data_IF_617622693065
#
_entry.id   IF_617622693065
#
_cell.length_a   1.000
_cell.length_b   1.000
_cell.length_c   1.000
_cell.angle_alpha   90.00
_cell.angle_beta   90.00
_cell.angle_gamma   90.00
#
_symmetry.space_group_name_H-M   'P 1'
#
loop_
_entity.id
_entity.type
_entity.pdbx_description
1 polymer ?
#
# COMPACT_ATOMS: atom_id res chain seq x y z
N UNK A 1 -33.42 9.74 -17.04
CA UNK A 1 -32.51 9.01 -16.63
C UNK A 1 -33.20 8.44 -14.99
N UNK A 2 -33.38 7.18 -14.75
CA UNK A 2 -33.45 6.87 -13.62
C UNK A 2 -32.39 6.96 -12.58
N UNK A 3 -32.66 7.64 -11.15
CA UNK A 3 -31.80 8.01 -10.45
C UNK A 3 -31.39 7.06 -10.00
N UNK A 4 -31.31 5.43 -10.19
CA UNK A 4 -30.95 4.41 -9.78
C UNK A 4 -29.66 3.87 -10.55
N UNK A 5 -29.42 4.90 -11.99
CA UNK A 5 -29.03 4.23 -13.36
C UNK A 5 -27.65 5.52 -12.53
N UNK A 6 -27.99 6.27 -12.54
CA UNK A 6 -27.11 7.07 -11.94
C UNK A 6 -26.10 7.25 -11.13
N UNK A 7 -26.66 6.78 -10.24
CA UNK A 7 -25.87 6.34 -8.57
C UNK A 7 -24.90 5.13 -8.87
N UNK A 8 -25.40 3.76 -9.83
CA UNK A 8 -25.07 2.80 -10.20
C UNK A 8 -23.75 3.08 -11.15
N UNK A 9 -23.64 4.17 -11.83
CA UNK A 9 -22.97 4.56 -13.21
C UNK A 9 -21.87 5.22 -12.50
N UNK A 10 -22.14 6.52 -11.41
CA UNK A 10 -20.87 7.18 -10.69
C UNK A 10 -20.29 6.27 -9.86
N UNK A 11 -21.01 4.91 -8.87
CA UNK A 11 -20.37 4.58 -8.57
C UNK A 11 -19.04 3.59 -9.10
N UNK A 12 -19.45 2.89 -10.59
CA UNK A 12 -18.90 2.15 -11.41
C UNK A 12 -17.77 2.96 -11.67
N UNK A 13 -17.97 4.43 -11.96
CA UNK A 13 -16.83 5.36 -12.83
C UNK A 13 -16.10 5.82 -11.23
N UNK A 14 -16.24 5.99 -10.31
CA UNK A 14 -15.09 5.83 -8.51
C UNK A 14 -14.78 5.12 -8.41
N UNK A 15 -15.15 3.72 -8.49
CA UNK A 15 -14.17 2.64 -8.68
C UNK A 15 -13.37 2.08 -9.38
N UNK A 16 -13.52 2.19 -10.61
CA UNK A 16 -12.30 2.20 -11.54
C UNK A 16 -11.55 3.70 -11.80
N UNK A 17 -11.65 4.57 -11.77
CA UNK A 17 -11.00 5.60 -11.45
C UNK A 17 -10.17 5.47 -9.96
N UNK A 18 -10.66 5.24 -9.09
CA UNK A 18 -9.93 4.91 -7.46
C UNK A 18 -8.65 3.61 -7.91
N UNK A 19 -8.56 2.57 -8.82
CA UNK A 19 -7.94 1.85 -9.05
C UNK A 19 -6.63 2.05 -9.71
N UNK A 20 -6.90 2.92 -10.57
CA UNK A 20 -5.73 3.83 -11.94
C UNK A 20 -4.37 4.88 -11.20
N UNK A 21 -4.71 5.58 -10.16
CA UNK A 21 -3.52 6.16 -9.39
C UNK A 21 -2.97 5.20 -8.63
N UNK A 22 -3.63 3.92 -8.17
CA UNK A 22 -2.96 3.07 -7.76
C UNK A 22 -1.54 2.34 -8.55
N UNK A 23 -2.01 1.75 -9.26
CA UNK A 23 -1.66 0.98 -10.64
C UNK A 23 -0.37 2.61 -11.77
N UNK A 24 -0.49 3.56 -11.54
CA UNK A 24 0.51 4.23 -11.43
C UNK A 24 1.04 4.78 -10.73
N UNK A 25 1.20 5.21 -9.45
CA UNK A 25 2.10 4.72 -8.60
C UNK A 25 2.89 3.71 -8.56
N UNK A 26 2.10 1.98 -8.87
CA UNK A 26 3.26 1.44 -8.50
C UNK A 26 4.07 1.72 -9.92
N UNK A 27 3.75 2.05 -11.43
CA UNK A 27 4.84 1.81 -12.26
C UNK A 27 5.38 3.10 -12.01
N UNK A 28 5.31 3.98 -11.60
CA UNK A 28 5.74 4.95 -11.45
C UNK A 28 7.20 5.22 -10.44
N UNK A 29 7.07 4.22 -9.16
CA UNK A 29 7.68 4.03 -8.40
C UNK A 29 8.70 2.88 -8.63
N UNK A 30 7.80 1.62 -9.79
CA UNK A 30 8.79 0.90 -10.01
C UNK A 30 8.46 -0.61 -9.07
N UNK A 31 7.70 -0.19 -7.38
CA UNK A 31 7.33 -0.89 -6.80
C UNK A 31 5.70 -0.81 -6.65
N UNK A 32 5.27 -2.39 -6.56
CA UNK A 32 4.25 -2.59 -6.25
C UNK A 32 3.88 -2.10 -4.40
N UNK A 33 2.89 -1.61 -4.50
CA UNK A 33 2.88 -0.70 -3.27
C UNK A 33 1.71 -1.97 -2.36
N UNK A 34 1.85 -2.24 -1.34
CA UNK A 34 0.83 -3.07 -0.53
C UNK A 34 1.61 -4.60 -0.96
N UNK A 35 0.41 -5.63 0.11
CA UNK A 35 0.53 -7.35 -0.22
C UNK A 35 0.27 -7.65 -1.43
N UNK A 36 0.63 -9.10 -1.24
CA UNK A 36 0.38 -9.76 -2.69
C UNK A 36 -1.18 -10.24 -2.13
N UNK A 37 -1.05 -10.60 -0.83
CA UNK A 37 -2.48 -11.15 -0.12
C UNK A 37 -3.54 -10.19 -0.25
N UNK A 38 -3.53 -9.00 0.04
CA UNK A 38 -4.35 -8.09 -0.14
C UNK A 38 -4.59 -7.38 -1.55
N UNK A 39 -3.88 -7.69 -2.43
CA UNK A 39 -4.03 -7.82 -4.00
C UNK A 39 -4.93 -9.27 -4.99
N UNK A 40 -4.58 -10.07 -4.21
CA UNK A 40 -5.07 -10.95 -4.15
C UNK A 40 -6.70 -11.33 -3.93
N UNK A 41 -7.07 -10.77 -2.40
CA UNK A 41 -8.30 -10.68 -1.81
C UNK A 41 -9.06 -9.59 -2.62
N UNK A 42 -8.44 -8.62 -3.52
CA UNK A 42 -9.17 -7.38 -3.59
C UNK A 42 -9.49 -8.56 -5.59
N UNK A 43 -8.81 -8.75 -5.85
CA UNK A 43 -9.00 -9.40 -6.89
C UNK A 43 -10.30 -10.86 -6.71
N UNK A 44 -10.22 -11.83 -6.02
CA UNK A 44 -11.67 -12.30 -5.38
C UNK A 44 -12.82 -11.59 -5.13
N UNK A 45 -12.36 -10.80 -4.37
CA UNK A 45 -13.86 -10.04 -4.19
C UNK A 45 -14.41 -9.29 -5.42
N UNK A 46 -13.36 -8.90 -6.23
CA UNK A 46 -13.48 -8.24 -7.58
C UNK A 46 -14.69 -9.29 -8.38
N UNK A 47 -14.01 -10.88 -8.62
CA UNK A 47 -14.66 -11.24 -9.46
C UNK A 47 -15.94 -11.88 -8.87
N UNK A 48 -15.88 -12.05 -7.02
CA UNK A 48 -17.62 -12.36 -6.66
C UNK A 48 -18.68 -11.47 -7.15
N UNK A 49 -18.13 -9.85 -7.11
CA UNK A 49 -18.66 -9.02 -7.34
C UNK A 49 -19.08 -8.84 -9.02
N UNK A 50 -18.10 -9.22 -9.81
CA UNK A 50 -18.40 -9.47 -11.25
C UNK A 50 -19.67 -10.43 -11.39
N UNK A 51 -19.29 -11.67 -10.94
CA UNK A 51 -20.34 -12.74 -11.31
C UNK A 51 -21.38 -12.46 -10.64
N UNK A 52 -21.87 -11.61 -9.22
CA UNK A 52 -22.90 -11.22 -9.30
C UNK A 52 -23.55 -10.22 -10.38
N UNK A 53 -23.16 -9.38 -10.67
CA UNK A 53 -23.41 -8.75 -12.21
C UNK A 53 -23.83 -9.52 -12.76
N UNK A 54 -22.89 -10.47 -13.23
CA UNK A 54 -23.79 -11.30 -14.63
C UNK A 54 -24.99 -11.81 -14.31
N UNK A 55 -25.06 -12.59 -13.05
CA UNK A 55 -26.26 -13.01 -12.76
C UNK A 55 -26.98 -12.77 -12.66
N UNK A 56 -27.17 -11.73 -12.20
CA UNK A 56 -28.52 -10.19 -11.94
C UNK A 56 -29.03 -9.65 -13.23
N UNK A 57 -28.12 -9.92 -14.46
CA UNK A 57 -28.35 -9.24 -15.68
C UNK A 57 -27.63 -7.34 -15.13
N UNK A 58 -27.08 -7.04 -14.09
CA UNK A 58 -26.26 -5.72 -14.02
C UNK A 58 -25.04 -5.56 -14.24
N UNK A 59 -24.86 -4.96 -15.83
CA UNK A 59 -23.86 -4.76 -16.54
C UNK A 59 -23.19 -3.18 -15.59
N UNK A 60 -23.66 -2.75 -15.17
CA UNK A 60 -23.30 -1.78 -14.38
C UNK A 60 -22.33 -1.85 -13.43
N UNK A 61 -22.92 -3.14 -12.47
CA UNK A 61 -22.23 -3.69 -11.67
C UNK A 61 -21.03 -4.57 -11.80
N UNK A 62 -21.09 -4.98 -13.08
CA UNK A 62 -20.35 -5.89 -13.47
C UNK A 62 -19.16 -5.45 -14.02
N UNK A 63 -19.62 -4.01 -15.04
CA UNK A 63 -18.45 -3.36 -15.12
C UNK A 63 -16.68 -3.08 -14.59
N UNK A 64 -16.55 -2.67 -13.25
CA UNK A 64 -15.90 -2.47 -13.04
C UNK A 64 -15.03 -4.07 -12.86
N UNK A 65 -15.31 -5.13 -12.50
CA UNK A 65 -14.64 -6.16 -12.71
C UNK A 65 -13.49 -6.16 -13.77
N UNK A 66 -14.01 -6.12 -14.85
CA UNK A 66 -13.28 -6.12 -15.90
C UNK A 66 -11.78 -5.63 -16.29
N UNK A 67 -11.72 -4.57 -15.28
CA UNK A 67 -10.34 -4.19 -14.79
C UNK A 67 -9.64 -4.45 -13.72
N UNK A 68 -10.80 -4.55 -12.38
CA UNK A 68 -10.11 -4.52 -11.20
C UNK A 68 -9.48 -5.91 -11.32
N UNK A 69 -10.30 -6.60 -11.55
CA UNK A 69 -9.72 -8.67 -11.85
C UNK A 69 -8.07 -8.57 -12.09
N UNK A 70 -7.52 -8.08 -13.43
CA UNK A 70 -6.67 -8.19 -13.95
C UNK A 70 -6.08 -7.49 -13.64
N UNK A 71 -6.03 -6.45 -13.01
CA UNK A 71 -4.84 -5.46 -12.64
C UNK A 71 -4.57 -5.70 -10.83
N UNK A 72 -5.61 -6.45 -9.95
CA UNK A 72 -5.41 -7.20 -8.83
C UNK A 72 -4.61 -8.37 -9.12
N UNK A 73 -4.85 -9.11 -10.17
CA UNK A 73 -3.83 -10.37 -10.32
C UNK A 73 -2.36 -9.94 -10.86
N UNK A 74 -2.24 -8.55 -11.66
CA UNK A 74 -1.02 -8.43 -12.13
C UNK A 74 -0.52 -7.77 -10.75
N UNK A 75 -1.14 -7.24 -9.79
CA UNK A 75 -0.10 -5.99 -9.09
C UNK A 75 0.01 -7.45 -7.78
N UNK A 76 -0.74 -8.81 -7.54
CA UNK A 76 -0.56 -9.64 -7.18
C UNK A 76 0.80 -10.28 -7.18
N UNK A 77 0.91 -10.70 -8.19
CA UNK A 77 2.17 -11.22 -8.97
C UNK A 77 2.70 -10.11 -9.28
N UNK A 78 3.37 -9.25 -9.47
CA UNK A 78 4.64 -8.46 -9.18
C UNK A 78 4.78 -7.99 -7.96
N UNK A 79 4.06 -7.94 -6.75
CA UNK A 79 4.46 -7.71 -5.40
C UNK A 79 4.80 -9.12 -4.88
N UNK A 80 4.14 -10.32 -5.36
CA UNK A 80 5.43 -11.70 -5.12
C UNK A 80 6.73 -11.98 -5.29
N UNK A 81 6.60 -11.81 -6.52
CA UNK A 81 8.20 -11.52 -6.99
C UNK A 81 9.12 -10.68 -6.58
N UNK A 82 8.59 -9.37 -6.20
CA UNK A 82 9.38 -8.47 -5.23
C UNK A 82 9.68 -8.93 -3.97
N UNK A 83 8.72 -9.95 -3.63
CA UNK A 83 8.76 -10.13 -2.12
C UNK A 83 9.91 -11.67 -2.17
N UNK A 84 10.04 -12.21 -2.84
CA UNK A 84 10.88 -12.99 -3.22
C UNK A 84 12.36 -12.97 -3.61
N UNK A 85 12.29 -11.81 -4.59
CA UNK A 85 13.69 -11.19 -4.92
C UNK A 85 14.23 -10.92 -3.32
N UNK A 86 15.70 -11.72 -3.35
CA UNK A 86 16.80 -11.45 -2.13
C UNK A 86 16.57 -10.35 -1.47
N UNK A 87 16.24 -9.87 -1.06
CA UNK A 87 16.50 -8.83 -0.04
C UNK A 87 17.68 -8.19 0.21
N UNK A 88 18.05 -7.25 -1.10
CA UNK A 88 19.04 -6.48 -0.78
C UNK A 88 19.39 -6.14 0.38
N UNK A 89 20.54 -6.39 1.47
CA UNK A 89 21.05 -6.23 2.66
C UNK A 89 20.92 -5.07 2.57
N UNK A 90 20.38 -4.67 3.00
CA UNK A 90 20.35 -3.16 3.72
C UNK A 90 21.92 -2.65 4.20
N UNK A 91 22.04 -1.81 3.49
CA UNK A 91 23.92 -1.36 2.91
C UNK A 91 24.29 -1.50 4.12
N UNK A 92 24.82 -1.84 5.28
CA UNK A 92 25.40 -2.21 6.46
C UNK A 92 25.74 -0.57 6.59
N UNK A 93 25.19 0.12 7.58
CA UNK A 93 25.11 1.60 7.79
C UNK A 93 26.53 1.36 8.73
N UNK A 94 27.70 1.29 8.28
CA UNK A 94 28.70 1.21 9.09
C UNK A 94 28.89 2.57 9.34
N UNK A 95 28.23 2.73 11.08
CA UNK A 95 27.88 4.05 11.43
C UNK A 95 29.75 4.50 11.76
N UNK A 96 30.07 5.55 11.41
CA UNK A 96 31.30 6.30 11.63
C UNK A 96 31.17 5.78 12.93
N UNK A 97 32.76 5.29 13.17
CA UNK A 97 33.21 5.59 14.69
C UNK A 97 32.65 6.51 15.64
N UNK A 98 31.76 6.57 16.63
CA UNK A 98 30.87 7.64 17.46
C UNK A 98 32.44 8.68 17.69
N UNK A 99 32.80 9.31 17.47
CA UNK A 99 33.88 9.92 18.22
C UNK A 99 32.55 11.26 19.06
N UNK A 100 32.65 11.32 20.17
CA UNK A 100 31.75 12.55 20.95
C UNK A 100 32.65 13.35 20.46
N UNK A 101 31.92 14.95 20.47
CA UNK A 101 32.91 16.01 20.20
C UNK A 101 33.33 16.22 21.55
N UNK A 102 34.58 16.17 21.55
CA UNK A 102 35.76 16.54 23.13
C UNK A 102 35.35 18.10 23.80
N UNK A 103 34.49 18.74 22.97
CA UNK A 103 34.29 20.35 23.04
C UNK A 103 32.70 20.48 24.16
N UNK A 104 32.17 19.53 24.41
CA UNK A 104 30.45 19.35 25.48
C UNK A 104 31.13 19.20 26.67
N UNK A 105 32.36 18.54 27.45
CA UNK A 105 32.48 18.96 28.51
C UNK A 105 32.91 19.87 29.74
N UNK A 106 32.00 21.01 29.65
CA UNK A 106 32.63 22.21 30.41
C UNK A 106 32.56 21.52 31.90
N UNK A 107 33.53 21.73 32.44
CA UNK A 107 33.87 21.66 34.01
C UNK A 107 32.45 22.42 34.25
N UNK A 108 31.68 21.77 35.08
CA UNK A 108 30.79 22.79 35.86
C UNK A 108 28.98 22.31 35.91
N UNK A 109 28.72 21.32 34.79
CA UNK A 109 27.34 21.07 34.73
C UNK A 109 26.70 19.55 35.61
N UNK A 110 25.78 20.04 36.46
CA UNK A 110 25.17 19.50 37.54
C UNK A 110 24.52 18.20 37.55
N UNK A 111 25.93 17.53 37.58
CA UNK A 111 25.12 15.71 37.96
C UNK A 111 25.34 15.71 39.54
N UNK A 112 24.94 16.76 40.02
CA UNK A 112 24.62 16.67 41.31
C UNK A 112 22.95 16.47 41.71
N UNK A 113 23.18 15.04 41.77
CA UNK A 113 21.91 14.00 42.28
C UNK A 113 21.45 14.75 43.42
N UNK A 114 20.29 14.98 43.94
CA UNK A 114 19.91 15.30 45.20
C UNK A 114 19.54 13.85 45.51
N UNK A 115 20.05 13.93 46.85
CA UNK A 115 20.52 12.48 47.90
C UNK A 115 18.59 12.65 48.90
N UNK A 116 18.11 11.64 48.03
CA UNK A 116 16.76 11.55 48.95
C UNK A 116 16.89 11.22 50.44
N UNK A 117 16.61 11.95 51.54
CA UNK A 117 17.02 11.29 52.87
C UNK A 117 15.67 10.61 53.21
N UNK A 118 15.32 9.71 53.76
CA UNK A 118 14.30 8.20 53.81
C UNK A 118 14.07 9.05 55.59
#
# INVERSE_FOLDING_TARGET
MSPLVLLGSLGTLLSTVAIVPHLLLAVRMRKPSGSPFAWSLGAVCSAVWFAYGLVDGDFLVAAPGLVTIPVGLLLAAWSHREQEAPAALPAMVVLPPWEPPLDVVRAGDTIEMPRVVA
#
